data_IF_495846536793
#
_entry.id   IF_495846536793
#
_cell.length_a   1.000
_cell.length_b   1.000
_cell.length_c   1.000
_cell.angle_alpha   90.00
_cell.angle_beta   90.00
_cell.angle_gamma   90.00
#
_symmetry.space_group_name_H-M   'P 1'
#
loop_
_entity.id
_entity.type
_entity.pdbx_description
1 polymer ?
#
# COMPACT_ATOMS: atom_id res chain seq x y z
N UNK A 1 -15.82 12.54 -9.73
CA UNK A 1 -14.77 12.90 -8.95
C UNK A 1 -14.16 11.91 -8.00
N UNK A 2 -13.44 10.72 -8.11
CA UNK A 2 -12.68 9.54 -7.19
C UNK A 2 -12.93 10.51 -5.46
N UNK A 3 -13.63 9.86 -4.65
CA UNK A 3 -13.63 10.32 -3.72
C UNK A 3 -12.29 9.62 -2.91
N UNK A 4 -11.49 10.36 -3.01
CA UNK A 4 -9.86 10.11 -2.09
C UNK A 4 -10.02 9.80 -0.41
N UNK A 5 -11.21 9.99 -0.30
CA UNK A 5 -11.01 9.54 1.38
C UNK A 5 -11.49 8.39 2.35
N UNK A 6 -12.61 7.83 1.51
CA UNK A 6 -13.35 6.71 2.31
C UNK A 6 -11.89 5.53 1.40
N UNK A 7 -11.59 5.03 1.02
CA UNK A 7 -10.78 3.60 0.19
C UNK A 7 -9.53 4.14 1.02
N UNK A 8 -9.31 5.36 0.98
CA UNK A 8 -7.76 5.27 1.82
C UNK A 8 -8.12 5.34 3.51
N UNK A 9 -9.03 6.06 4.16
CA UNK A 9 -9.20 5.41 5.40
C UNK A 9 -9.51 4.03 5.61
N UNK A 10 -10.42 2.88 4.69
CA UNK A 10 -10.57 1.38 4.94
C UNK A 10 -9.28 0.84 4.69
N UNK A 11 -8.60 1.34 3.90
CA UNK A 11 -7.19 0.13 3.68
C UNK A 11 -6.61 0.79 5.02
N UNK A 12 -6.45 1.53 5.05
CA UNK A 12 -5.68 2.48 6.49
C UNK A 12 -6.27 1.57 7.83
N UNK A 13 -7.36 0.91 7.77
CA UNK A 13 -7.63 0.36 8.91
C UNK A 13 -7.75 -1.26 8.68
N UNK A 14 -7.65 -1.58 7.80
CA UNK A 14 -7.26 -3.04 7.23
C UNK A 14 -5.83 -2.99 8.17
N UNK A 15 -5.06 -1.94 7.29
CA UNK A 15 -3.62 -2.13 8.14
C UNK A 15 -3.42 -2.29 9.15
N UNK A 16 -3.76 -1.42 10.00
CA UNK A 16 -3.82 -1.35 11.47
C UNK A 16 -4.24 -2.02 12.23
N UNK A 17 -5.38 -2.87 11.74
CA UNK A 17 -5.93 -4.17 11.98
C UNK A 17 -5.07 -5.48 12.66
N UNK A 18 -4.26 -5.54 10.95
CA UNK A 18 -3.17 -6.74 10.91
C UNK A 18 -1.43 -6.33 11.08
N UNK A 19 -1.47 -4.65 11.66
CA UNK A 19 -0.61 -4.59 11.66
C UNK A 19 0.61 -5.13 12.56
N UNK A 20 0.51 -5.88 13.54
CA UNK A 20 1.41 -6.28 14.56
C UNK A 20 1.91 -7.43 14.11
N UNK A 21 1.44 -8.01 12.92
CA UNK A 21 1.66 -9.41 12.28
C UNK A 21 2.65 -9.06 10.66
N UNK A 22 2.22 -7.84 10.43
CA UNK A 22 2.79 -7.35 8.79
C UNK A 22 3.82 -6.72 8.91
N UNK A 23 3.86 -6.42 9.95
CA UNK A 23 5.43 -5.57 10.14
C UNK A 23 6.08 -6.35 10.93
N UNK A 24 6.55 -7.07 11.91
CA UNK A 24 6.68 -8.32 11.99
C UNK A 24 7.02 -9.38 10.67
N UNK A 25 6.35 -9.64 9.96
CA UNK A 25 6.66 -10.34 8.71
C UNK A 25 7.27 -9.81 7.29
N UNK A 26 7.14 -8.94 7.31
CA UNK A 26 6.95 -7.80 5.80
C UNK A 26 7.77 -6.28 5.94
N UNK A 27 8.32 -6.70 7.36
CA UNK A 27 9.05 -5.05 7.50
C UNK A 27 9.91 -4.27 6.42
N UNK A 28 9.48 -3.13 5.85
CA UNK A 28 10.20 -2.74 4.80
C UNK A 28 10.13 -3.60 3.50
N UNK A 29 9.04 -4.32 3.12
CA UNK A 29 8.24 -4.40 1.81
C UNK A 29 7.58 -3.52 1.61
N UNK A 30 6.93 -3.76 0.25
CA UNK A 30 5.70 -3.52 -0.19
C UNK A 30 4.41 -4.61 -0.35
N UNK A 31 3.62 -4.10 0.23
CA UNK A 31 2.33 -5.03 0.38
C UNK A 31 1.53 -4.11 -0.91
N UNK A 32 0.18 -4.70 -1.06
CA UNK A 32 -0.84 -4.81 -1.95
C UNK A 32 -2.38 -5.35 -1.29
N UNK A 33 -3.03 -4.55 -0.46
CA UNK A 33 -4.02 -4.55 0.16
C UNK A 33 -5.06 -4.98 -0.85
N UNK A 34 -5.70 -5.90 -0.70
CA UNK A 34 -7.10 -5.52 -1.43
C UNK A 34 -8.47 -5.64 -0.75
N UNK A 35 -8.62 -4.47 -0.59
CA UNK A 35 -9.95 -3.30 0.40
C UNK A 35 -11.34 -4.21 0.25
N UNK A 36 -11.64 -5.34 -0.64
CA UNK A 36 -12.83 -5.70 -0.96
C UNK A 36 -12.52 -7.43 -0.12
N UNK A 37 -11.62 -7.88 -0.08
CA UNK A 37 -10.85 -9.22 0.52
C UNK A 37 -10.65 -8.59 2.32
N UNK A 38 -10.32 -7.19 2.42
CA UNK A 38 -9.77 -7.56 3.53
C UNK A 38 -8.27 -7.84 4.08
N UNK A 39 -7.59 -8.19 3.06
CA UNK A 39 -6.52 -8.53 3.22
C UNK A 39 -5.26 -8.27 2.33
N UNK A 40 -4.24 -8.77 2.23
CA UNK A 40 -3.23 -8.59 1.05
C UNK A 40 -3.64 -9.62 0.16
N UNK A 41 -3.12 -9.29 -0.92
CA UNK A 41 -2.82 -10.09 -2.16
C UNK A 41 -1.42 -10.11 -2.56
N UNK A 42 -0.63 -9.59 -2.45
CA UNK A 42 0.89 -9.31 -2.87
C UNK A 42 1.88 -8.65 -2.08
N UNK A 43 3.11 -9.32 -2.03
CA UNK A 43 3.94 -8.55 -0.96
C UNK A 43 5.23 -8.59 -1.55
N UNK A 44 6.26 -7.66 -2.04
CA UNK A 44 7.32 -7.53 -2.89
C UNK A 44 8.21 -6.66 -2.56
N UNK A 45 9.57 -6.73 -3.05
CA UNK A 45 10.61 -5.43 -2.63
C UNK A 45 10.18 -3.46 -4.17
N UNK A 46 9.65 -4.21 -5.04
CA UNK A 46 9.38 -3.61 -6.17
C UNK A 46 7.67 -3.44 -6.35
N UNK A 47 7.45 -2.02 -6.50
CA UNK A 47 5.72 -1.98 -6.54
C UNK A 47 5.49 -2.23 -7.85
N UNK A 48 6.03 -2.61 -9.11
CA UNK A 48 5.54 -2.95 -10.53
C UNK A 48 5.26 -4.51 -10.55
N UNK A 49 5.90 -5.16 -9.64
CA UNK A 49 6.08 -6.63 -9.45
C UNK A 49 4.54 -6.68 -8.48
N UNK A 50 4.67 -5.88 -7.37
CA UNK A 50 3.63 -6.06 -6.49
C UNK A 50 2.21 -5.35 -7.40
N UNK A 51 1.89 -4.63 -7.98
CA UNK A 51 0.90 -4.54 -8.84
C UNK A 51 0.81 -5.14 -9.91
N UNK A 52 1.83 -5.80 -10.74
CA UNK A 52 1.27 -6.91 -11.61
C UNK A 52 0.96 -8.52 -11.03
N UNK A 53 1.23 -8.67 -9.88
CA UNK A 53 0.90 -9.88 -8.98
C UNK A 53 -0.62 -9.64 -8.59
N UNK A 54 -0.68 -8.17 -8.11
CA UNK A 54 -2.06 -7.81 -7.40
C UNK A 54 -3.39 -8.11 -8.70
N UNK A 55 -2.91 -7.26 -9.97
CA UNK A 55 -3.73 -7.05 -10.62
C UNK A 55 -4.06 -8.70 -11.27
N UNK A 56 -3.51 -9.34 -11.61
CA UNK A 56 -3.23 -10.91 -12.18
C UNK A 56 -4.27 -11.68 -11.04
N UNK A 57 -3.92 -11.36 -9.80
CA UNK A 57 -4.70 -11.95 -8.84
C UNK A 57 -6.03 -12.39 -8.58
N UNK A 58 -6.55 -10.55 -8.78
CA UNK A 58 -7.92 -9.89 -8.21
C UNK A 58 -7.87 -8.99 -9.12
N UNK A 59 -8.32 -9.38 -10.60
CA UNK A 59 -8.70 -8.37 -11.24
C UNK A 59 -9.83 -7.46 -11.58
N UNK A 60 -9.72 -6.34 -11.61
CA UNK A 60 -11.07 -4.91 -11.06
C UNK A 60 -11.14 -4.97 -9.63
N UNK A 61 -10.69 -5.51 -8.65
CA UNK A 61 -10.31 -5.57 -7.24
C UNK A 61 -9.62 -3.93 -6.95
N UNK A 62 -10.82 -3.52 -6.10
CA UNK A 62 -9.75 -2.36 -5.39
C UNK A 62 -8.78 -2.46 -4.32
N UNK A 63 -7.19 -2.10 -5.06
CA UNK A 63 -5.98 -2.21 -4.74
C UNK A 63 -5.32 -1.22 -3.88
N UNK A 64 -4.97 -1.44 -3.26
CA UNK A 64 -3.86 -0.16 -2.24
C UNK A 64 -2.42 -0.72 -1.73
N UNK A 65 -1.19 -0.59 -2.31
CA UNK A 65 -0.73 -0.46 -1.67
C UNK A 65 0.35 0.31 -0.66
N UNK A 66 1.04 -0.45 -0.17
CA UNK A 66 2.04 1.02 0.79
C UNK A 66 3.36 -0.04 1.19
N UNK A 67 4.14 0.45 1.84
CA UNK A 67 5.45 0.11 2.61
C UNK A 67 4.96 -0.42 3.78
N UNK A 68 5.63 -1.49 4.50
CA UNK A 68 5.25 -2.05 5.55
C UNK A 68 6.60 -1.76 6.83
N UNK A 69 6.17 -1.58 8.03
CA UNK A 69 6.60 -0.58 9.07
C UNK A 69 6.98 0.59 9.22
N UNK A 70 7.58 0.94 10.19
CA UNK A 70 7.58 2.27 10.84
C UNK A 70 8.48 3.65 9.62
N UNK A 71 7.70 4.24 9.02
CA UNK A 71 8.18 5.40 8.16
C UNK A 71 8.38 4.88 6.43
N UNK A 72 7.69 5.15 6.03
CA UNK A 72 8.04 5.63 4.36
C UNK A 72 8.45 6.78 4.48
N UNK A 73 9.52 7.29 4.11
CA UNK A 73 9.94 8.09 4.38
C UNK A 73 9.60 9.10 3.08
N UNK A 74 8.97 10.24 3.95
CA UNK A 74 8.20 11.61 3.30
C UNK A 74 9.42 12.18 3.13
N UNK A 75 9.72 12.23 1.42
CA UNK A 75 10.67 12.64 0.67
C UNK A 75 9.81 14.14 0.24
N UNK A 76 9.92 15.45 1.52
CA UNK A 76 9.66 16.52 0.52
C UNK A 76 10.57 16.92 -0.68
N UNK A 77 9.99 16.64 -1.69
CA UNK A 77 10.70 16.94 -2.58
C UNK A 77 10.13 18.90 -2.24
N UNK A 78 11.46 19.91 -2.03
CA UNK A 78 11.68 21.07 -2.00
C UNK A 78 11.88 21.29 -3.68
N UNK A 79 10.85 22.23 -4.13
CA UNK A 79 10.98 22.65 -5.15
C UNK A 79 12.23 23.69 -5.49
N UNK A 80 13.21 23.56 -5.78
CA UNK A 80 14.19 24.25 -6.31
C UNK A 80 13.52 24.74 -7.59
N UNK A 81 12.92 26.48 -7.11
CA UNK A 81 12.90 27.37 -7.75
C UNK A 81 14.42 27.82 -8.52
N UNK A 82 14.76 26.88 -9.79
CA UNK A 82 15.28 27.62 -10.72
C UNK A 82 15.16 29.05 -10.89
N UNK A 83 15.76 30.40 -10.91
CA UNK A 83 15.80 31.57 -11.11
C UNK A 83 17.24 32.15 -11.24
#
# INVERSE_FOLDING_TARGET
MLEPNKFDEKAKSIYEAHKAEWEKLYNGKIIAIDIDSNDFVSVGENISDVDMEARRKRPGHQIFMRRVGKNPAVVKLRNRNYV
#
